data_IF_563419353743
#
_entry.id   IF_563419353743
#
_cell.length_a   1.000
_cell.length_b   1.000
_cell.length_c   1.000
_cell.angle_alpha   90.00
_cell.angle_beta   90.00
_cell.angle_gamma   90.00
#
_symmetry.space_group_name_H-M   'P 1'
#
loop_
_entity.id
_entity.type
_entity.pdbx_description
1 polymer ?
#
# COMPACT_ATOMS: atom_id res chain seq x y z
N UNK A 1 -16.30 8.44 -23.11
CA UNK A 1 -15.48 7.46 -22.87
C UNK A 1 -14.07 7.56 -22.41
N UNK A 2 -13.31 8.74 -21.87
CA UNK A 2 -12.16 9.25 -21.46
C UNK A 2 -11.93 8.43 -20.20
N UNK A 3 -12.82 8.89 -19.22
CA UNK A 3 -12.50 8.77 -18.19
C UNK A 3 -12.54 7.79 -17.03
N UNK A 4 -12.83 6.77 -17.48
CA UNK A 4 -12.81 5.17 -17.05
C UNK A 4 -11.39 4.58 -16.92
N UNK A 5 -10.58 5.00 -17.91
CA UNK A 5 -9.03 4.97 -17.92
C UNK A 5 -8.32 4.88 -16.83
N UNK A 6 -8.88 6.60 -16.41
CA UNK A 6 -7.75 7.01 -15.46
C UNK A 6 -7.46 6.56 -13.91
N UNK A 7 -8.33 5.52 -13.40
CA UNK A 7 -8.60 4.70 -12.15
C UNK A 7 -8.06 3.34 -12.27
N UNK A 8 -7.45 2.82 -13.68
CA UNK A 8 -6.95 1.56 -13.66
C UNK A 8 -5.19 1.30 -14.29
N UNK A 9 -4.38 0.06 -13.22
CA UNK A 9 -3.24 0.01 -13.35
C UNK A 9 -3.23 -0.12 -15.38
N UNK A 10 -1.83 0.26 -15.26
CA UNK A 10 -1.65 -0.50 -17.13
C UNK A 10 -0.38 -0.82 -17.11
N UNK A 11 0.01 -1.99 -17.62
CA UNK A 11 1.26 -2.51 -17.95
C UNK A 11 1.43 -1.76 -18.48
N UNK A 12 3.14 -1.42 -18.27
CA UNK A 12 3.94 -0.66 -19.15
C UNK A 12 5.07 -1.31 -19.05
N UNK A 13 5.96 -1.05 -20.30
CA UNK A 13 7.30 -1.34 -20.94
C UNK A 13 8.33 -0.79 -19.76
N UNK A 14 9.57 -1.43 -19.21
CA UNK A 14 10.55 -1.22 -18.26
C UNK A 14 11.03 0.15 -18.88
N UNK A 15 11.75 1.10 -17.77
CA UNK A 15 12.15 3.08 -18.26
C UNK A 15 12.91 2.23 -18.99
N UNK A 16 14.14 1.47 -19.08
CA UNK A 16 15.11 1.13 -19.89
C UNK A 16 15.54 -0.06 -20.65
N UNK A 17 14.15 -0.09 -20.64
CA UNK A 17 13.91 -1.33 -22.02
C UNK A 17 13.95 -3.11 -21.55
N UNK A 18 14.71 -3.27 -20.78
CA UNK A 18 15.13 -4.11 -19.43
C UNK A 18 14.16 -5.05 -18.93
N UNK A 19 13.65 -6.17 -18.98
CA UNK A 19 12.42 -6.58 -18.13
C UNK A 19 13.61 -7.40 -17.14
N UNK A 20 13.48 -6.87 -16.18
CA UNK A 20 14.04 -7.75 -15.09
C UNK A 20 13.11 -8.91 -14.52
N UNK A 21 13.87 -10.17 -14.39
CA UNK A 21 13.42 -11.70 -13.88
C UNK A 21 12.72 -11.26 -13.00
N UNK A 22 11.25 -11.82 -12.62
CA UNK A 22 10.61 -12.00 -11.92
C UNK A 22 9.66 -10.22 -11.31
N UNK A 23 9.82 -9.33 -12.31
CA UNK A 23 8.96 -7.80 -11.97
C UNK A 23 8.42 -7.99 -13.53
N UNK A 24 7.20 -6.94 -12.90
CA UNK A 24 6.63 -5.98 -14.13
C UNK A 24 6.07 -4.79 -13.65
N UNK A 25 5.70 -4.30 -15.05
CA UNK A 25 5.83 -2.36 -14.72
C UNK A 25 4.50 -2.19 -14.65
N UNK A 26 4.21 -1.09 -13.77
CA UNK A 26 2.48 -0.51 -14.37
C UNK A 26 2.73 0.81 -14.03
N UNK A 27 1.78 1.66 -14.91
CA UNK A 27 1.23 3.24 -14.28
C UNK A 27 0.27 3.36 -13.79
N UNK A 28 0.55 4.15 -12.87
CA UNK A 28 -0.77 4.26 -12.29
C UNK A 28 -0.46 5.77 -11.59
N UNK A 29 -1.54 6.50 -11.95
CA UNK A 29 -1.62 8.37 -11.37
C UNK A 29 -0.10 8.71 -12.14
N UNK A 30 0.39 8.49 -13.24
CA UNK A 30 1.64 9.29 -13.62
C UNK A 30 2.91 8.40 -12.91
N UNK A 31 2.93 7.15 -12.11
CA UNK A 31 3.70 6.54 -11.39
C UNK A 31 4.17 5.46 -11.33
N UNK A 32 5.30 5.06 -11.89
CA UNK A 32 6.11 3.48 -12.32
C UNK A 32 5.88 3.04 -11.31
N UNK A 33 5.58 1.51 -11.20
CA UNK A 33 5.55 0.75 -9.84
C UNK A 33 6.29 -0.60 -10.58
N UNK A 34 7.61 -1.31 -10.12
CA UNK A 34 7.99 -2.18 -10.33
C UNK A 34 7.89 -3.18 -9.40
N UNK A 35 6.84 -3.92 -9.72
CA UNK A 35 6.11 -4.94 -9.09
C UNK A 35 6.60 -6.31 -8.95
N UNK A 36 6.58 -7.35 -7.68
CA UNK A 36 7.06 -8.49 -7.87
C UNK A 36 6.03 -9.18 -8.90
N UNK A 37 6.24 -10.16 -9.66
CA UNK A 37 4.97 -11.03 -10.67
C UNK A 37 3.79 -11.69 -9.96
N UNK A 38 3.98 -12.03 -8.61
CA UNK A 38 3.02 -12.59 -7.86
C UNK A 38 2.17 -11.71 -7.41
N UNK A 39 2.02 -10.42 -7.59
CA UNK A 39 1.10 -9.27 -7.51
C UNK A 39 0.57 -8.51 -8.20
N UNK A 40 -0.98 -8.67 -8.83
CA UNK A 40 -1.55 -7.90 -10.41
C UNK A 40 -1.96 -7.06 -9.46
N UNK A 41 -1.46 -5.82 -9.95
CA UNK A 41 -2.51 -3.98 -9.65
C UNK A 41 -3.88 -4.19 -10.34
N UNK A 42 -4.51 -3.59 -9.57
CA UNK A 42 -6.05 -3.56 -10.04
C UNK A 42 -6.23 -2.09 -10.23
N UNK A 43 -6.40 -0.92 -9.05
CA UNK A 43 -6.20 0.15 -8.98
C UNK A 43 -5.67 0.53 -8.01
N UNK A 44 -5.34 2.09 -8.46
CA UNK A 44 -4.79 3.50 -7.11
C UNK A 44 -6.44 3.30 -6.42
N UNK A 45 -6.03 3.41 -5.33
CA UNK A 45 -6.83 3.29 -3.94
C UNK A 45 -6.15 4.69 -3.33
N UNK A 46 -5.18 4.88 -3.45
CA UNK A 46 -4.95 6.46 -2.38
C UNK A 46 -3.36 7.03 -3.06
N UNK A 47 -3.50 8.36 -2.95
CA UNK A 47 -1.88 9.27 -2.80
C UNK A 47 -2.14 9.88 -1.19
N UNK A 48 -1.09 10.15 -1.51
CA UNK A 48 -0.61 10.47 0.70
C UNK A 48 1.06 11.15 0.12
N UNK A 49 1.26 11.86 1.29
CA UNK A 49 2.93 12.39 1.12
C UNK A 49 3.82 11.84 0.61
N UNK A 50 3.85 10.48 1.24
CA UNK A 50 4.96 9.53 0.59
C UNK A 50 4.74 8.82 -0.63
N UNK A 51 3.88 8.70 -1.59
CA UNK A 51 3.74 8.51 -2.20
C UNK A 51 2.23 7.62 -2.51
N UNK A 52 2.18 6.16 -4.04
CA UNK A 52 0.49 5.96 -4.47
C UNK A 52 0.75 4.49 -3.77
N UNK A 53 -0.63 4.64 -3.30
CA UNK A 53 -1.02 3.20 -2.86
C UNK A 53 -2.24 2.53 -3.59
N UNK A 54 -1.82 1.55 -4.35
CA UNK A 54 -2.86 0.67 -4.87
C UNK A 54 -3.61 -0.81 -4.81
N UNK A 55 -4.80 -0.91 -5.08
CA UNK A 55 -5.38 -2.58 -4.82
C UNK A 55 -4.49 -3.44 -5.65
N UNK A 56 -4.44 -4.53 -5.33
CA UNK A 56 -3.65 -6.04 -5.85
C UNK A 56 -4.33 -7.22 -5.23
N UNK A 57 -3.63 -7.71 -6.56
CA UNK A 57 -3.98 -9.83 -6.08
C UNK A 57 -3.03 -10.45 -6.00
N UNK A 58 -2.72 -10.89 -5.00
CA UNK A 58 -1.62 -12.15 -4.59
C UNK A 58 -2.04 -13.20 -5.66
N UNK A 59 -1.07 -13.10 -6.49
CA UNK A 59 -1.55 -14.31 -7.06
C UNK A 59 -1.78 -16.16 -6.96
N UNK A 60 -0.50 -16.21 -5.98
CA UNK A 60 -0.28 -17.35 -5.14
C UNK A 60 -1.06 -17.89 -3.87
N UNK A 61 -1.42 -16.68 -3.47
CA UNK A 61 -2.80 -16.61 -2.29
C UNK A 61 -4.11 -16.29 -2.82
N UNK A 62 -4.12 -15.76 -3.91
CA UNK A 62 -5.51 -15.28 -4.25
C UNK A 62 -6.25 -13.84 -3.28
N UNK A 63 -5.41 -13.68 -2.61
CA UNK A 63 -5.80 -13.04 -1.12
C UNK A 63 -5.86 -11.23 -2.08
N UNK A 64 -6.43 -10.33 -1.63
CA UNK A 64 -6.37 -9.15 -2.45
C UNK A 64 -5.29 -8.41 -1.07
N UNK A 65 -4.64 -7.49 -1.19
CA UNK A 65 -3.72 -6.51 -0.81
C UNK A 65 -3.67 -5.44 -1.36
N UNK A 66 -3.16 -4.22 -0.73
CA UNK A 66 -2.68 -2.58 -0.49
C UNK A 66 -1.42 -2.50 -0.72
N UNK A 67 -0.73 -2.22 -2.08
CA UNK A 67 0.82 -1.97 -2.14
C UNK A 67 0.97 -0.80 -2.38
N UNK A 68 1.63 -0.11 -0.83
CA UNK A 68 2.51 1.47 -0.93
C UNK A 68 3.64 1.45 -1.41
N UNK A 69 3.90 2.21 -2.35
CA UNK A 69 5.27 2.89 -2.98
C UNK A 69 5.64 3.89 -2.48
N UNK A 70 6.52 4.02 -1.57
CA UNK A 70 7.10 5.01 -0.88
C UNK A 70 8.52 5.01 -1.97
N UNK A 71 8.38 6.56 -2.86
CA UNK A 71 9.42 7.01 -3.47
C UNK A 71 10.35 7.51 -2.79
N UNK A 72 11.68 7.61 -3.64
CA UNK A 72 13.23 8.00 -2.82
C UNK A 72 13.47 7.54 -1.26
N UNK A 73 12.93 6.73 -0.80
CA UNK A 73 12.84 6.83 0.71
C UNK A 73 14.10 6.87 1.32
N UNK A 74 15.28 6.99 0.68
CA UNK A 74 16.55 7.58 1.38
C UNK A 74 17.32 8.86 1.00
N UNK A 75 16.70 9.54 0.15
CA UNK A 75 17.12 10.72 -0.05
C UNK A 75 16.81 11.98 1.18
N UNK A 76 15.70 11.50 1.79
CA UNK A 76 15.38 11.83 3.25
C UNK A 76 15.68 11.24 4.22
N UNK A 77 16.43 11.38 5.24
CA UNK A 77 16.72 10.90 6.59
C UNK A 77 15.38 10.57 7.70
N UNK A 78 14.65 11.57 7.51
CA UNK A 78 13.32 11.32 8.04
C UNK A 78 12.40 10.67 8.05
N UNK A 79 12.59 10.30 6.87
CA UNK A 79 11.33 9.47 5.67
C UNK A 79 11.86 8.11 6.17
N UNK A 80 13.66 7.94 5.58
CA UNK A 80 14.05 6.97 5.89
C UNK A 80 13.84 6.26 7.04
N UNK A 81 14.02 6.73 8.23
CA UNK A 81 13.56 6.28 9.37
C UNK A 81 12.35 6.33 10.07
N UNK A 82 11.78 6.87 9.33
CA UNK A 82 9.59 6.79 9.38
C UNK A 82 9.61 5.41 9.23
N UNK A 83 9.50 5.26 7.81
CA UNK A 83 10.02 3.74 6.99
C UNK A 83 10.02 2.74 7.81
N UNK A 84 11.52 2.88 8.41
CA UNK A 84 12.22 1.82 9.33
C UNK A 84 11.48 1.25 10.42
N UNK A 85 10.74 2.59 10.98
CA UNK A 85 9.70 2.29 12.45
C UNK A 85 8.71 1.90 12.06
N UNK A 86 8.09 2.35 11.09
CA UNK A 86 6.73 1.74 10.33
C UNK A 86 6.94 -0.22 10.17
N UNK A 87 7.81 -0.19 9.13
CA UNK A 87 8.50 -1.58 9.36
C UNK A 87 9.21 -2.31 10.20
N UNK A 88 9.36 -2.19 10.89
CA UNK A 88 9.70 -3.12 12.33
C UNK A 88 8.35 -2.74 13.51
N UNK A 89 7.62 -1.88 13.67
CA UNK A 89 6.35 -1.90 14.50
C UNK A 89 5.72 -3.05 13.88
N UNK A 90 5.27 -2.84 12.27
CA UNK A 90 4.44 -3.52 11.95
C UNK A 90 5.04 -4.84 11.64
N UNK A 91 6.12 -5.57 11.54
CA UNK A 91 6.53 -6.97 11.97
C UNK A 91 6.71 -7.75 13.24
N UNK A 92 6.23 -6.83 14.20
CA UNK A 92 6.08 -7.38 15.42
C UNK A 92 5.07 -7.72 16.01
N UNK A 93 3.81 -6.29 15.61
CA UNK A 93 2.91 -5.96 16.17
C UNK A 93 1.73 -7.19 15.50
N UNK A 94 1.07 -8.02 15.94
CA UNK A 94 -0.19 -8.74 15.14
C UNK A 94 -1.10 -8.89 16.05
N UNK A 95 -2.06 -7.97 15.75
CA UNK A 95 -2.92 -7.47 16.25
C UNK A 95 -4.30 -7.14 15.16
N UNK A 96 -5.86 -7.80 15.88
CA UNK A 96 -6.69 -7.53 15.02
C UNK A 96 -6.91 -6.33 14.32
N UNK A 97 -6.64 -5.40 14.76
CA UNK A 97 -7.03 -3.49 15.43
C UNK A 97 -6.05 -3.21 14.61
N UNK A 98 -4.70 -3.78 14.08
CA UNK A 98 -3.26 -3.23 13.28
C UNK A 98 -3.63 -3.73 12.36
N UNK A 99 -3.81 -3.08 11.06
CA UNK A 99 -2.84 -3.63 9.71
C UNK A 99 -2.09 -4.30 9.40
N UNK A 100 -2.37 -5.62 9.09
CA UNK A 100 -1.19 -6.62 8.91
C UNK A 100 -0.22 -6.21 7.32
N UNK A 101 1.19 -5.92 7.69
CA UNK A 101 2.41 -6.14 6.88
C UNK A 101 2.26 -7.40 6.21
N UNK A 102 1.60 -7.53 4.74
CA UNK A 102 2.07 -9.14 4.72
C UNK A 102 3.31 -9.53 3.76
N UNK A 103 4.22 -8.59 3.31
CA UNK A 103 5.27 -8.59 2.84
C UNK A 103 6.10 -7.14 2.73
N UNK A 104 7.44 -7.47 1.81
CA UNK A 104 8.17 -6.06 1.63
C UNK A 104 8.72 -6.33 0.46
N UNK A 105 8.69 -5.85 -0.60
CA UNK A 105 9.02 -6.37 -2.29
C UNK A 105 10.71 -5.33 -1.68
N UNK A 106 11.60 -6.29 -1.99
CA UNK A 106 13.36 -5.76 -1.94
C UNK A 106 13.39 -5.24 -3.67
N UNK A 107 14.11 -4.72 -3.81
CA UNK A 107 15.16 -4.52 -5.26
C UNK A 107 15.98 -5.63 -5.41
N UNK A 108 16.09 -6.25 -6.91
CA UNK A 108 16.97 -6.97 -6.97
C UNK A 108 18.40 -6.21 -7.05
N UNK A 109 18.58 -5.39 -6.95
CA UNK A 109 19.88 -5.29 -6.80
C UNK A 109 20.48 -3.67 -5.87
N UNK A 110 20.80 -4.38 -4.32
CA UNK A 110 21.18 -3.17 -3.36
C UNK A 110 21.22 -1.93 -3.86
N UNK A 111 21.90 -1.99 -5.21
CA UNK A 111 22.60 -0.64 -5.48
C UNK A 111 21.59 0.62 -6.41
N UNK A 112 20.04 -0.46 -6.54
CA UNK A 112 19.00 0.28 -7.42
C UNK A 112 17.89 0.57 -6.55
N UNK A 113 18.35 0.43 -4.90
CA UNK A 113 17.15 0.38 -3.97
C UNK A 113 16.90 1.96 -3.65
N UNK A 114 15.71 2.77 -4.50
CA UNK A 114 15.60 3.92 -4.21
C UNK A 114 14.17 4.19 -3.48
N UNK A 115 12.97 3.17 -4.14
CA UNK A 115 12.25 2.97 -3.91
C UNK A 115 11.60 1.52 -2.81
N UNK A 116 10.83 1.72 -1.82
CA UNK A 116 10.36 0.84 -1.19
C UNK A 116 9.11 0.74 -1.22
N UNK A 117 8.52 -0.86 -1.51
CA UNK A 117 7.03 -0.90 -1.84
C UNK A 117 6.81 -1.94 -0.42
N UNK A 118 5.75 -1.69 0.43
CA UNK A 118 5.24 -2.33 1.44
C UNK A 118 3.96 -2.85 0.84
N UNK A 119 3.53 -4.21 1.46
CA UNK A 119 2.21 -5.02 0.77
C UNK A 119 1.60 -5.00 2.00
N UNK A 120 0.19 -4.63 2.14
CA UNK A 120 -0.68 -4.95 3.40
C UNK A 120 -1.99 -5.41 3.09
N UNK A 121 -2.16 -5.86 3.65
CA UNK A 121 -3.93 -6.18 3.92
C UNK A 121 -4.83 -5.38 3.18
N UNK A 122 -5.39 -5.40 2.46
CA UNK A 122 -6.57 -4.46 1.74
C UNK A 122 -7.68 -4.55 2.78
N UNK A 123 -7.83 -3.12 3.30
CA UNK A 123 -9.05 -2.54 3.66
C UNK A 123 -10.13 -2.33 2.81
N UNK A 124 -11.58 -3.12 3.40
CA UNK A 124 -12.68 -2.16 2.35
C UNK A 124 -12.99 -0.71 2.27
N UNK A 125 -12.49 -0.07 3.62
CA UNK A 125 -12.99 1.43 3.84
C UNK A 125 -11.82 1.65 5.23
N UNK A 126 -12.02 3.46 4.85
CA UNK A 126 -11.42 3.64 5.68
C UNK A 126 -12.55 4.65 6.85
N UNK A 127 -12.27 5.13 8.03
CA UNK A 127 -13.14 6.03 8.76
C UNK A 127 -13.24 7.37 8.11
N UNK A 128 -12.93 8.07 7.35
CA UNK A 128 -13.31 8.82 6.51
C UNK A 128 -14.15 8.94 5.85
N UNK A 129 -14.01 7.82 4.71
CA UNK A 129 -15.13 7.75 3.50
C UNK A 129 -16.24 6.93 4.70
N UNK A 130 -16.36 6.21 5.95
CA UNK A 130 -17.52 6.09 6.93
C UNK A 130 -18.57 7.22 7.27
N UNK A 131 -17.46 8.33 7.82
CA UNK A 131 -17.82 9.57 7.99
C UNK A 131 -19.07 10.39 7.00
N UNK A 132 -18.10 10.21 6.00
CA UNK A 132 -18.73 11.32 4.58
C UNK A 132 -19.79 10.48 3.96
N UNK A 133 -19.92 9.24 4.37
CA UNK A 133 -21.24 8.33 4.11
C UNK A 133 -22.54 9.21 4.40
N UNK A 134 -23.22 8.94 3.95
CA UNK A 134 -25.01 9.05 4.17
C UNK A 134 -25.61 8.53 5.28
N UNK A 135 -24.99 7.37 5.67
CA UNK A 135 -25.20 6.41 7.21
C UNK A 135 -24.98 7.15 7.98
N UNK A 136 -26.05 7.69 9.13
CA UNK A 136 -25.42 8.22 10.25
C UNK A 136 -24.89 7.34 11.43
N UNK A 137 -23.34 8.07 11.72
CA UNK A 137 -22.74 7.18 12.78
C UNK A 137 -23.52 7.48 14.22
N UNK A 138 -24.45 6.53 14.76
CA UNK A 138 -24.95 6.23 16.15
C UNK A 138 -23.25 6.23 17.17
N UNK A 139 -24.00 6.84 18.18
CA UNK A 139 -23.22 6.96 19.26
C UNK A 139 -22.19 5.63 20.00
N UNK A 140 -22.90 4.56 19.65
CA UNK A 140 -22.47 3.16 19.83
C UNK A 140 -21.46 2.66 18.57
N UNK A 141 -21.42 3.11 17.42
CA UNK A 141 -20.58 3.25 16.43
C UNK A 141 -19.15 3.85 17.08
N UNK A 142 -19.34 4.88 17.39
CA UNK A 142 -18.41 5.59 17.88
C UNK A 142 -17.88 5.33 19.03
N UNK A 143 -18.00 4.94 20.31
CA UNK A 143 -17.58 3.97 21.11
C UNK A 143 -16.94 2.72 20.54
N UNK A 144 -17.65 2.19 19.86
CA UNK A 144 -17.21 0.73 19.32
C UNK A 144 -15.32 1.47 18.49
N UNK A 145 -15.76 2.47 17.76
CA UNK A 145 -14.05 2.64 16.87
C UNK A 145 -12.97 2.97 17.55
N UNK A 146 -13.95 4.24 18.77
CA UNK A 146 -12.79 4.42 19.82
C UNK A 146 -12.22 3.63 20.80
N UNK A 147 -13.36 2.12 20.86
CA UNK A 147 -12.62 1.39 21.72
C UNK A 147 -11.21 0.51 21.53
N UNK A 148 -12.03 0.15 19.96
CA UNK A 148 -10.59 -0.52 19.27
C UNK A 148 -9.50 -0.02 18.80
N UNK A 149 -9.61 1.26 18.82
CA UNK A 149 -8.28 2.28 18.93
C UNK A 149 -7.46 1.86 19.80
N UNK A 150 -8.07 1.80 21.32
CA UNK A 150 -7.87 2.23 22.76
C UNK A 150 -6.83 0.76 23.00
N UNK A 151 -7.37 -0.19 22.66
CA UNK A 151 -7.10 -1.77 22.93
C UNK A 151 -5.91 -1.69 22.17
N UNK A 152 -5.65 -1.18 20.92
CA UNK A 152 -4.52 -1.34 20.05
C UNK A 152 -3.71 -0.50 20.57
N UNK A 153 -3.76 0.47 21.45
CA UNK A 153 -2.41 1.31 21.96
C UNK A 153 -2.37 0.60 22.97
N UNK A 154 -2.47 -0.05 23.92
CA UNK A 154 -2.38 -0.73 25.07
C UNK A 154 -1.72 -2.00 25.16
N UNK A 155 -0.90 -2.53 24.06
CA UNK A 155 0.00 -3.17 23.57
C UNK A 155 1.11 -2.89 23.53
#
# INVERSE_FOLDING_TARGET
MLNYRRGMATLVEPPNGINQRGKHYYSMWQTLFEIDTKYVPIKPIGRGAYGVVCSSINRETNEKVAIKKINNVFENRIDALRTLRELKLLRHIRHENVIALKDVMMPIHRTSFKDVYLVYELMDTDLHHIIKSSQPLSGDHCKYFLFQVLISSLK
#
